data_IF_984677236456
#
_entry.id   IF_984677236456
#
_cell.length_a   1.000
_cell.length_b   1.000
_cell.length_c   1.000
_cell.angle_alpha   90.00
_cell.angle_beta   90.00
_cell.angle_gamma   90.00
#
_symmetry.space_group_name_H-M   'P 1'
#
loop_
_entity.id
_entity.type
_entity.pdbx_description
1 polymer ?
#
# COMPACT_ATOMS: atom_id res chain seq x y z
N UNK A 1 3.09 16.42 -22.46
CA UNK A 1 2.67 18.31 -21.06
C UNK A 1 3.63 18.52 -20.64
N UNK A 2 3.82 19.95 -21.59
CA UNK A 2 4.97 21.08 -21.47
C UNK A 2 4.52 21.42 -20.06
N UNK A 3 5.76 22.04 -19.72
CA UNK A 3 5.64 22.63 -18.30
C UNK A 3 4.86 24.17 -18.74
N UNK A 4 5.45 24.97 -19.60
CA UNK A 4 4.62 26.04 -19.69
C UNK A 4 2.80 26.41 -19.63
N UNK A 5 2.25 25.04 -20.65
CA UNK A 5 0.67 24.94 -20.53
C UNK A 5 0.68 24.59 -19.36
N UNK A 6 1.37 23.86 -18.68
CA UNK A 6 0.70 23.15 -17.24
C UNK A 6 0.61 24.62 -16.61
N UNK A 7 1.54 25.62 -16.62
CA UNK A 7 1.69 26.66 -15.54
C UNK A 7 0.33 27.57 -15.39
N UNK A 8 -0.06 27.58 -17.39
CA UNK A 8 -0.75 28.81 -17.55
C UNK A 8 -2.28 27.87 -17.25
N UNK A 9 -2.57 26.39 -17.03
CA UNK A 9 -3.58 26.22 -16.78
C UNK A 9 -3.76 25.71 -15.64
N UNK A 10 -3.25 25.83 -15.01
CA UNK A 10 -3.39 26.53 -13.55
C UNK A 10 -3.91 27.53 -13.17
N UNK A 11 -3.32 28.98 -13.82
CA UNK A 11 -3.70 30.02 -13.57
C UNK A 11 -5.24 30.23 -14.03
N UNK A 12 -5.37 29.37 -15.10
CA UNK A 12 -6.87 29.41 -15.65
C UNK A 12 -7.95 29.28 -14.61
N UNK A 13 -7.63 27.71 -14.15
CA UNK A 13 -8.60 27.26 -13.54
C UNK A 13 -8.40 27.14 -11.86
N UNK A 14 -7.36 27.97 -11.50
CA UNK A 14 -7.70 27.97 -10.03
C UNK A 14 -6.86 26.69 -9.48
N UNK A 15 -5.78 26.31 -9.75
CA UNK A 15 -5.13 24.82 -9.44
C UNK A 15 -6.31 23.95 -9.76
N UNK A 16 -7.47 23.62 -10.01
CA UNK A 16 -8.77 22.86 -10.17
C UNK A 16 -7.99 21.55 -10.94
N UNK A 17 -7.51 20.99 -10.64
CA UNK A 17 -6.76 19.60 -11.38
C UNK A 17 -7.40 18.95 -11.95
N UNK A 18 -8.57 18.49 -11.38
CA UNK A 18 -9.87 18.39 -12.50
C UNK A 18 -10.04 18.77 -13.56
N UNK A 19 -10.05 20.19 -13.68
CA UNK A 19 -10.12 20.98 -14.77
C UNK A 19 -8.75 20.97 -15.83
N UNK A 20 -7.55 20.87 -15.18
CA UNK A 20 -6.88 20.53 -15.88
C UNK A 20 -6.63 19.51 -16.13
N UNK A 21 -6.72 18.51 -16.01
CA UNK A 21 -7.14 16.86 -16.25
C UNK A 21 -7.86 16.58 -17.71
N UNK A 22 -8.93 17.15 -17.56
CA UNK A 22 -9.63 17.80 -18.81
C UNK A 22 -8.96 18.25 -19.84
N UNK A 23 -8.34 19.16 -19.54
CA UNK A 23 -7.95 20.29 -20.88
C UNK A 23 -6.76 19.60 -21.47
N UNK A 24 -6.09 18.54 -20.76
CA UNK A 24 -5.00 17.76 -20.95
C UNK A 24 -5.38 16.16 -21.66
N UNK A 25 -6.83 15.67 -21.59
CA UNK A 25 -7.11 14.67 -21.39
C UNK A 25 -6.53 13.30 -21.19
N UNK A 26 -5.85 13.76 -19.43
CA UNK A 26 -5.14 12.93 -18.72
C UNK A 26 -5.58 12.54 -17.15
N UNK A 27 -5.90 11.38 -16.78
CA UNK A 27 -6.12 11.50 -16.02
C UNK A 27 -5.56 12.61 -14.79
N UNK A 28 -6.15 12.90 -13.51
CA UNK A 28 -5.63 13.70 -12.28
C UNK A 28 -4.34 13.29 -11.80
N UNK A 29 -3.87 12.27 -11.75
CA UNK A 29 -3.23 11.26 -11.48
C UNK A 29 -1.48 11.99 -12.03
N UNK A 30 -1.98 11.92 -13.17
CA UNK A 30 -1.18 12.46 -14.07
C UNK A 30 -0.41 13.80 -14.21
N UNK A 31 -1.68 14.76 -14.12
CA UNK A 31 -1.58 16.21 -13.52
C UNK A 31 -0.53 16.32 -12.66
N UNK A 32 -0.82 15.49 -11.36
CA UNK A 32 -0.38 15.52 -10.32
C UNK A 32 1.29 15.07 -10.22
N UNK A 33 1.59 13.96 -11.04
CA UNK A 33 3.07 13.56 -11.60
C UNK A 33 3.74 14.34 -12.05
N UNK A 34 3.22 15.35 -12.85
CA UNK A 34 4.15 16.23 -13.59
C UNK A 34 4.00 17.46 -12.90
N UNK A 35 3.46 17.87 -11.98
CA UNK A 35 3.63 18.84 -11.12
C UNK A 35 4.48 18.91 -10.05
N UNK A 36 4.79 17.66 -9.58
CA UNK A 36 6.27 17.10 -9.08
C UNK A 36 7.19 16.82 -9.72
N UNK A 37 6.94 16.43 -10.97
CA UNK A 37 8.21 16.36 -11.80
C UNK A 37 8.96 17.64 -12.26
N UNK A 38 7.92 18.66 -12.73
CA UNK A 38 8.50 20.09 -12.72
C UNK A 38 8.62 20.97 -11.72
N UNK A 39 8.67 20.49 -10.06
CA UNK A 39 8.95 21.53 -9.38
C UNK A 39 7.97 21.92 -8.62
N UNK A 40 6.59 22.01 -9.46
CA UNK A 40 5.61 23.15 -8.79
C UNK A 40 4.64 22.66 -7.82
N UNK A 41 5.16 21.90 -7.37
CA UNK A 41 4.68 20.84 -6.36
C UNK A 41 5.41 20.04 -5.07
N UNK A 42 5.94 20.27 -3.84
CA UNK A 42 6.81 19.04 -3.44
C UNK A 42 5.77 17.86 -3.34
N UNK A 43 6.39 16.56 -3.51
CA UNK A 43 6.16 15.21 -3.54
C UNK A 43 5.65 15.47 -2.20
N UNK A 44 4.17 14.38 -1.75
CA UNK A 44 3.91 14.24 -0.89
C UNK A 44 4.71 13.32 -0.11
N UNK A 45 5.17 13.76 1.84
CA UNK A 45 6.05 13.38 2.05
C UNK A 45 6.06 11.41 2.32
N UNK A 46 6.95 11.20 1.70
CA UNK A 46 6.82 9.45 2.14
C UNK A 46 6.73 9.08 3.69
N UNK A 47 5.57 8.28 3.68
CA UNK A 47 5.39 7.65 5.07
C UNK A 47 6.79 7.47 5.46
N UNK A 48 6.98 7.79 6.55
CA UNK A 48 8.30 7.15 7.59
C UNK A 48 8.79 5.62 7.22
N UNK A 49 9.66 5.12 7.31
CA UNK A 49 10.28 4.17 7.03
C UNK A 49 9.99 3.07 8.37
N UNK A 50 9.04 1.85 8.43
CA UNK A 50 8.59 0.91 9.18
C UNK A 50 9.89 0.89 10.60
N UNK A 51 9.66 0.93 11.24
CA UNK A 51 10.42 0.30 12.72
C UNK A 51 11.37 -1.00 12.45
N UNK A 52 12.59 -1.27 12.27
CA UNK A 52 13.06 -2.10 12.19
C UNK A 52 12.62 -3.85 12.49
N UNK A 53 12.38 -3.83 13.30
CA UNK A 53 11.13 -5.19 13.98
C UNK A 53 10.15 -5.08 13.09
N UNK A 54 9.03 -4.42 13.00
CA UNK A 54 8.15 -4.42 11.89
C UNK A 54 8.38 -4.67 10.66
N UNK A 55 9.30 -3.98 10.12
CA UNK A 55 10.04 -4.71 8.55
C UNK A 55 9.79 -5.87 8.78
N UNK A 56 10.96 -6.79 9.69
CA UNK A 56 11.37 -7.82 9.78
C UNK A 56 10.59 -9.00 10.07
N UNK A 57 9.40 -8.30 10.75
CA UNK A 57 8.07 -9.51 10.88
C UNK A 57 7.34 -9.07 9.95
N UNK A 58 6.99 -8.04 9.13
CA UNK A 58 6.24 -8.09 7.48
C UNK A 58 7.49 -9.02 6.34
N UNK A 59 8.52 -9.10 6.54
CA UNK A 59 9.32 -10.32 5.40
C UNK A 59 8.86 -11.71 6.19
N UNK A 60 8.70 -11.67 7.38
CA UNK A 60 8.87 -13.00 7.54
C UNK A 60 7.12 -13.73 7.16
N UNK A 61 6.04 -12.95 7.14
CA UNK A 61 4.60 -13.19 7.24
C UNK A 61 4.65 -13.21 5.58
N UNK A 62 5.62 -12.44 4.96
CA UNK A 62 5.33 -12.45 3.29
C UNK A 62 6.35 -13.65 2.95
N UNK A 63 7.36 -13.92 3.37
CA UNK A 63 8.00 -15.50 3.28
C UNK A 63 7.27 -16.49 3.61
N UNK A 64 6.33 -16.38 4.37
CA UNK A 64 5.54 -17.66 4.40
C UNK A 64 4.26 -17.45 3.72
N UNK A 65 4.21 -16.46 2.56
CA UNK A 65 3.47 -16.34 1.70
C UNK A 65 2.11 -15.62 1.62
N UNK A 66 1.95 -14.78 2.87
CA UNK A 66 0.98 -14.20 3.08
C UNK A 66 0.97 -13.12 2.41
N UNK A 67 -0.20 -12.42 1.46
CA UNK A 67 -0.31 -11.52 0.64
C UNK A 67 -0.08 -9.92 1.58
N UNK A 68 0.42 -9.01 0.36
CA UNK A 68 0.95 -7.91 1.14
C UNK A 68 -0.10 -6.88 1.80
N UNK A 69 -0.95 -7.22 1.16
CA UNK A 69 -2.37 -6.80 1.36
C UNK A 69 -2.88 -6.87 3.01
N UNK A 70 -2.86 -8.34 3.30
CA UNK A 70 -2.77 -8.88 4.73
C UNK A 70 -2.06 -8.57 5.65
N UNK A 71 -0.71 -8.78 5.09
CA UNK A 71 0.52 -8.04 5.80
C UNK A 71 0.28 -6.81 6.28
N UNK A 72 -0.12 -5.69 5.93
CA UNK A 72 -0.58 -4.16 5.46
C UNK A 72 -1.75 -4.66 6.79
N UNK A 73 -2.45 -5.49 6.90
CA UNK A 73 -4.17 -4.98 7.92
C UNK A 73 -3.55 -5.49 8.92
N UNK A 74 -2.88 -6.62 9.31
CA UNK A 74 -2.12 -7.31 10.07
C UNK A 74 -0.89 -6.67 11.22
N UNK A 75 -0.13 -6.02 10.47
CA UNK A 75 0.48 -4.83 11.08
C UNK A 75 0.08 -3.16 11.34
N UNK A 76 -1.29 -3.13 11.31
CA UNK A 76 -2.11 -2.00 11.42
C UNK A 76 -1.16 -1.20 10.15
N UNK A 77 -0.80 -1.55 9.02
CA UNK A 77 -0.13 0.04 8.07
C UNK A 77 -0.34 -0.17 7.02
N UNK A 78 -0.27 1.40 6.16
CA UNK A 78 -1.12 1.20 4.93
C UNK A 78 -0.38 -0.31 3.80
N UNK A 79 -1.74 -0.30 2.93
CA UNK A 79 -0.78 -1.14 1.85
C UNK A 79 -0.12 -1.25 1.09
N UNK A 80 0.32 0.15 0.79
CA UNK A 80 1.68 0.48 -0.33
C UNK A 80 2.81 0.51 0.68
N UNK A 81 2.72 0.96 2.09
CA UNK A 81 4.10 0.31 2.25
C UNK A 81 4.57 -1.48 2.55
N UNK A 82 3.13 -2.70 2.62
CA UNK A 82 3.85 -3.64 2.83
C UNK A 82 4.03 -4.39 1.66
N UNK A 83 3.21 -3.68 0.68
CA UNK A 83 3.54 -3.66 -0.83
C UNK A 83 5.33 -3.15 -1.06
N UNK A 84 5.06 -2.42 -0.73
CA UNK A 84 7.08 -1.20 -1.25
C UNK A 84 7.72 -2.92 -0.47
N UNK A 85 8.23 -3.15 0.59
CA UNK A 85 8.62 -4.13 1.83
C UNK A 85 8.93 -5.22 0.49
N UNK A 86 7.66 -6.06 0.16
CA UNK A 86 7.24 -6.59 -0.78
C UNK A 86 8.21 -6.71 -1.87
N UNK A 87 7.93 -5.30 -2.46
CA UNK A 87 9.06 -5.13 -3.84
C UNK A 87 10.67 -5.11 -3.51
N UNK A 88 10.49 -4.87 -2.69
CA UNK A 88 11.93 -5.19 -2.38
C UNK A 88 12.62 -6.59 -1.86
N UNK A 89 11.86 -7.38 -1.49
CA UNK A 89 12.43 -8.77 -1.04
C UNK A 89 11.65 -10.09 -1.88
N UNK A 90 10.88 -9.65 -2.72
CA UNK A 90 10.49 -10.42 -3.82
C UNK A 90 10.76 -10.06 -4.83
N UNK A 91 11.16 -10.64 -6.21
CA UNK A 91 11.15 -10.87 -7.72
C UNK A 91 9.46 -10.17 -7.99
N UNK A 92 9.18 -10.03 -9.32
CA UNK A 92 7.87 -9.65 -9.97
C UNK A 92 7.08 -11.38 -9.75
N UNK A 93 7.93 -12.37 -10.27
CA UNK A 93 7.50 -13.68 -11.04
C UNK A 93 6.59 -14.42 -9.24
N UNK A 94 8.09 -14.17 -8.20
CA UNK A 94 7.54 -14.64 -6.91
C UNK A 94 6.44 -14.24 -6.85
N UNK A 95 5.97 -12.74 -6.74
CA UNK A 95 4.97 -11.94 -6.08
C UNK A 95 3.49 -12.83 -6.92
N UNK A 96 3.54 -12.79 -7.97
CA UNK A 96 2.61 -13.42 -8.99
C UNK A 96 2.28 -14.76 -8.76
N UNK A 97 3.37 -15.56 -8.44
CA UNK A 97 3.25 -16.94 -7.87
C UNK A 97 2.47 -16.85 -6.43
N UNK A 98 2.53 -16.43 -5.70
CA UNK A 98 2.33 -15.83 -3.88
C UNK A 98 0.95 -15.47 -4.23
N UNK A 99 0.53 -14.64 -4.82
CA UNK A 99 -0.74 -14.01 -5.06
C UNK A 99 -1.63 -15.16 -5.79
N UNK A 100 -1.01 -15.67 -6.93
CA UNK A 100 -2.23 -16.72 -7.10
C UNK A 100 -2.53 -18.09 -6.54
N UNK A 101 -1.51 -18.14 -5.77
CA UNK A 101 -1.84 -19.46 -4.92
C UNK A 101 -2.76 -19.32 -3.64
N UNK A 102 -2.64 -17.61 -3.41
CA UNK A 102 -3.57 -17.83 -1.88
C UNK A 102 -4.90 -16.79 -2.32
N UNK A 103 -5.06 -16.57 -4.13
CA UNK A 103 -5.97 -16.30 -4.31
C UNK A 103 -7.07 -17.40 -4.65
N UNK A 104 -6.56 -18.07 -4.86
CA UNK A 104 -7.24 -19.48 -4.62
C UNK A 104 -7.52 -20.11 -4.08
N UNK A 105 -7.32 -20.36 -2.62
CA UNK A 105 -7.48 -20.46 -1.44
C UNK A 105 -8.27 -19.60 -0.45
N UNK A 106 -8.14 -18.65 -0.35
CA UNK A 106 -9.12 -18.00 0.38
C UNK A 106 -10.66 -17.90 0.23
N UNK A 107 -10.77 -17.64 -0.98
CA UNK A 107 -12.30 -18.00 -0.87
C UNK A 107 -12.83 -18.94 0.18
N UNK A 108 -12.23 -20.02 0.23
CA UNK A 108 -12.60 -21.30 0.45
C UNK A 108 -12.12 -21.08 2.16
N UNK A 109 -11.14 -20.46 2.76
CA UNK A 109 -10.99 -20.11 4.30
C UNK A 109 -12.05 -18.94 4.63
N UNK A 110 -12.41 -18.21 3.62
CA UNK A 110 -13.64 -17.35 4.11
C UNK A 110 -14.77 -18.14 4.56
N UNK A 111 -15.40 -18.90 3.63
CA UNK A 111 -16.45 -19.53 3.76
C UNK A 111 -16.73 -20.76 5.01
N UNK A 112 -14.87 -20.54 5.53
CA UNK A 112 -15.24 -22.13 6.35
C UNK A 112 -14.90 -21.41 7.96
N UNK A 113 -15.60 -21.32 8.84
CA UNK A 113 -16.10 -20.68 9.99
C UNK A 113 -14.84 -21.01 10.73
N UNK A 114 -14.17 -22.31 10.97
CA UNK A 114 -13.09 -22.80 11.58
C UNK A 114 -11.71 -22.29 11.22
N UNK A 115 -11.77 -22.67 9.73
CA UNK A 115 -10.58 -22.05 8.99
C UNK A 115 -9.66 -20.15 9.14
N UNK A 116 -11.43 -19.38 9.16
CA UNK A 116 -11.07 -18.09 9.43
C UNK A 116 -10.93 -17.97 10.79
N UNK A 117 -11.20 -18.95 11.81
CA UNK A 117 -10.93 -18.58 13.46
C UNK A 117 -9.77 -18.85 13.50
N UNK A 118 -9.47 -20.02 12.90
CA UNK A 118 -7.66 -20.65 13.04
C UNK A 118 -6.78 -18.86 13.11
N UNK A 119 -7.53 -18.95 11.16
CA UNK A 119 -6.47 -18.22 10.55
C UNK A 119 -6.50 -16.46 11.56
N UNK A 120 -7.68 -16.01 12.31
CA UNK A 120 -7.68 -14.95 13.03
C UNK A 120 -6.93 -15.12 14.61
N UNK A 121 -6.90 -16.53 14.71
CA UNK A 121 -5.81 -16.99 15.96
C UNK A 121 -4.29 -16.67 15.83
N UNK A 122 -4.24 -17.29 14.45
CA UNK A 122 -2.39 -16.91 14.11
C UNK A 122 -2.26 -15.13 13.61
N UNK A 123 -3.17 -14.68 13.03
CA UNK A 123 -3.74 -13.42 12.41
C UNK A 123 -4.20 -12.54 13.50
N UNK A 124 -4.61 -12.04 14.31
CA UNK A 124 -5.68 -11.44 15.45
C UNK A 124 -5.72 -9.92 14.22
N UNK A 125 -7.04 -9.63 14.19
CA UNK A 125 -7.24 -8.40 13.80
C UNK A 125 -6.71 -6.97 14.69
N UNK A 126 -6.17 -6.12 14.19
CA UNK A 126 -5.59 -4.72 15.14
C UNK A 126 -6.44 -3.97 16.17
N UNK A 127 -5.64 -4.18 17.09
CA UNK A 127 -6.45 -3.96 18.28
C UNK A 127 -6.99 -4.78 19.38
N UNK A 128 -6.50 -6.37 19.15
CA UNK A 128 -6.61 -7.28 20.40
C UNK A 128 -5.20 -7.94 20.04
N UNK A 129 -4.79 -7.57 20.98
CA UNK A 129 -3.61 -7.96 21.85
C UNK A 129 -2.31 -6.72 21.84
N UNK A 130 -2.01 -5.72 21.55
CA UNK A 130 -1.20 -4.83 21.36
C UNK A 130 -1.52 -3.83 23.03
N UNK A 131 -2.36 -3.66 23.90
CA UNK A 131 -2.34 -3.56 24.85
C UNK A 131 -2.00 -4.13 26.06
N UNK A 132 -1.64 -5.70 25.92
CA UNK A 132 -1.35 -6.40 26.87
C UNK A 132 0.32 -6.90 27.23
N UNK A 133 0.85 -6.76 25.73
CA UNK A 133 2.20 -7.35 25.14
C UNK A 133 3.08 -5.85 25.49
N UNK A 134 2.72 -4.77 26.02
CA UNK A 134 3.32 -3.03 26.25
C UNK A 134 3.39 -2.98 27.88
N UNK A 135 2.68 -4.03 28.67
CA UNK A 135 2.65 -3.87 30.18
C UNK A 135 3.65 -5.05 30.87
N UNK A 136 4.60 -6.14 29.99
CA UNK A 136 5.52 -7.08 30.60
C UNK A 136 6.93 -6.88 30.51
N UNK A 137 7.18 -5.73 30.34
CA UNK A 137 8.58 -4.94 30.13
C UNK A 137 9.06 -3.93 31.18
#
# INVERSE_FOLDING_TARGET
>A
MSLERLVELRAIHDDDRGAIAAAFGVSERTVARAEVEFKLREPAPHAPPLPFELEAWAQGLMAEGMPASWVAEDLDVRGNIARGIRARHMDADQRAEVDAEWRSVWGDIRRNEELLELHRQFAPPPGVGLKERRTAA
#
